data_IF_598470704147
#
_entry.id   IF_598470704147
#
_cell.length_a   1.000
_cell.length_b   1.000
_cell.length_c   1.000
_cell.angle_alpha   90.00
_cell.angle_beta   90.00
_cell.angle_gamma   90.00
#
_symmetry.space_group_name_H-M   'P 1'
#
loop_
_entity.id
_entity.type
_entity.pdbx_description
1 polymer ?
#
# COMPACT_ATOMS: atom_id res chain seq x y z
N UNK A 1 12.71 -1.51 21.16
CA UNK A 1 12.93 -0.69 19.69
C UNK A 1 11.74 -0.89 18.70
N UNK A 2 11.46 0.07 18.36
CA UNK A 2 10.49 0.72 17.40
C UNK A 2 10.88 -0.10 15.95
N UNK A 3 10.13 -0.68 15.46
CA UNK A 3 10.22 -2.27 14.11
C UNK A 3 9.33 -1.50 12.91
N UNK A 4 8.59 -0.99 13.21
CA UNK A 4 7.93 0.03 11.65
C UNK A 4 6.78 0.98 12.60
N UNK A 5 7.23 2.33 11.55
CA UNK A 5 6.07 3.43 11.71
C UNK A 5 5.12 3.77 11.10
N UNK A 6 3.82 4.08 11.44
CA UNK A 6 2.79 4.16 10.83
C UNK A 6 3.24 5.15 9.14
N UNK A 7 2.33 4.68 8.51
CA UNK A 7 2.14 5.15 7.12
C UNK A 7 3.66 5.16 6.51
N UNK A 8 4.63 4.45 7.16
CA UNK A 8 5.86 3.74 6.02
C UNK A 8 5.38 3.39 4.86
N UNK A 9 6.26 3.64 4.20
CA UNK A 9 6.21 3.00 2.70
C UNK A 9 6.90 1.82 3.04
N UNK A 10 6.14 0.31 2.67
CA UNK A 10 6.71 -0.77 2.63
C UNK A 10 7.23 -1.24 1.37
N UNK A 11 6.46 -1.00 0.33
CA UNK A 11 6.52 -1.59 -0.90
C UNK A 11 5.39 -0.38 -2.10
N UNK A 12 6.16 -0.80 -3.19
CA UNK A 12 5.34 0.00 -4.41
C UNK A 12 4.89 -1.28 -4.81
N UNK A 13 3.58 -1.24 -5.35
CA UNK A 13 2.89 -2.23 -5.79
C UNK A 13 2.02 -1.16 -7.44
N UNK A 14 2.48 -2.32 -8.00
CA UNK A 14 1.58 -1.83 -9.70
C UNK A 14 0.73 -2.26 -9.94
N UNK A 15 0.15 -1.26 -10.38
CA UNK A 15 -1.75 -0.90 -10.62
C UNK A 15 -1.81 -1.00 -12.40
N UNK A 16 -3.10 -1.43 -12.21
CA UNK A 16 -3.17 -1.69 -13.79
C UNK A 16 -4.55 -0.90 -13.66
N UNK A 17 -4.47 -0.27 -15.10
CA UNK A 17 -5.86 0.65 -15.31
C UNK A 17 -6.29 1.46 -14.33
N UNK A 18 -4.98 1.58 -13.68
CA UNK A 18 -5.09 2.89 -12.49
C UNK A 18 -4.53 3.97 -13.55
N UNK A 19 -5.39 5.36 -12.73
CA UNK A 19 -4.67 6.56 -12.85
C UNK A 19 -3.32 6.95 -12.90
N UNK A 20 -2.80 6.17 -11.74
CA UNK A 20 -1.36 6.17 -11.39
C UNK A 20 -0.91 3.99 -11.99
N UNK A 21 0.49 4.31 -12.12
CA UNK A 21 0.73 2.90 -12.68
C UNK A 21 1.29 2.25 -11.63
N UNK A 22 1.71 2.79 -10.27
CA UNK A 22 1.90 2.18 -8.89
C UNK A 22 1.10 2.72 -6.96
N UNK A 23 1.10 1.87 -6.62
CA UNK A 23 0.71 2.18 -5.46
C UNK A 23 1.20 2.23 -4.27
N UNK A 24 1.68 3.21 -3.55
CA UNK A 24 2.33 2.79 -2.13
C UNK A 24 1.52 2.20 -1.09
N UNK A 25 2.01 0.60 -0.94
CA UNK A 25 1.56 -0.05 0.31
C UNK A 25 2.22 0.30 1.55
N UNK A 26 1.03 0.83 2.59
CA UNK A 26 1.71 1.38 3.97
C UNK A 26 1.01 0.23 5.22
N UNK A 27 1.72 0.61 6.32
CA UNK A 27 1.34 -0.38 7.13
C UNK A 27 0.26 0.86 8.00
N UNK A 28 -1.09 0.10 7.95
CA UNK A 28 -1.90 1.32 8.76
C UNK A 28 -1.51 1.49 10.07
N UNK A 29 -1.02 0.68 10.74
CA UNK A 29 -0.54 1.11 12.29
C UNK A 29 0.68 1.25 12.80
N UNK A 30 1.55 1.86 14.06
CA UNK A 30 2.58 2.28 14.52
C UNK A 30 2.78 0.63 15.06
N UNK A 31 3.52 -0.46 14.38
CA UNK A 31 3.78 -1.95 15.12
C UNK A 31 4.93 -1.42 15.80
N UNK A 32 5.10 -1.53 16.79
CA UNK A 32 5.72 -1.05 18.01
C UNK A 32 6.67 -2.64 18.92
N UNK A 33 7.35 -3.25 17.34
CA UNK A 33 7.62 -4.82 18.20
C UNK A 33 8.88 -4.58 19.17
N UNK A 34 9.44 -5.26 20.29
CA UNK A 34 10.54 -5.27 20.86
C UNK A 34 11.54 -6.22 20.36
N UNK A 35 12.19 -6.08 19.36
CA UNK A 35 13.06 -6.82 18.87
C UNK A 35 14.12 -6.88 19.51
N UNK A 36 14.39 -7.96 20.19
CA UNK A 36 15.77 -8.23 20.84
C UNK A 36 17.09 -8.24 19.79
N UNK A 37 18.06 -7.25 20.45
CA UNK A 37 18.48 -6.68 19.35
C UNK A 37 19.50 -7.76 18.72
N UNK A 38 20.10 -9.12 19.55
CA UNK A 38 20.83 -10.34 19.20
C UNK A 38 20.08 -11.18 18.27
N UNK A 39 18.92 -11.25 17.49
CA UNK A 39 17.73 -11.71 17.24
C UNK A 39 17.92 -10.94 15.78
N UNK A 40 17.76 -10.15 15.34
CA UNK A 40 17.72 -8.65 14.64
C UNK A 40 18.53 -9.88 12.77
N UNK A 41 19.79 -10.50 13.05
CA UNK A 41 20.00 -11.31 11.53
C UNK A 41 19.00 -12.64 11.37
N UNK A 42 17.98 -12.78 12.48
CA UNK A 42 17.27 -14.38 12.27
C UNK A 42 15.66 -13.64 11.51
N UNK A 43 15.23 -12.43 11.16
CA UNK A 43 14.21 -11.90 11.05
C UNK A 43 14.19 -11.75 9.53
N UNK A 44 13.21 -12.23 9.20
CA UNK A 44 12.60 -11.77 7.42
C UNK A 44 11.57 -11.44 7.83
N UNK A 45 11.76 -10.31 6.60
CA UNK A 45 10.23 -9.75 5.95
C UNK A 45 10.04 -10.53 4.67
N UNK A 46 9.19 -10.55 4.04
CA UNK A 46 8.66 -10.73 2.90
C UNK A 46 7.28 -10.13 2.88
N UNK A 47 6.85 -9.55 1.48
CA UNK A 47 5.83 -8.77 1.46
C UNK A 47 5.21 -9.46 0.15
N UNK A 48 3.91 -10.04 0.42
CA UNK A 48 3.22 -10.90 -0.33
C UNK A 48 1.91 -10.10 -0.51
N UNK A 49 1.28 -9.78 -2.26
CA UNK A 49 0.58 -8.97 -2.71
C UNK A 49 0.06 -9.92 -3.53
N UNK A 50 -1.42 -9.96 -3.85
CA UNK A 50 -1.96 -10.38 -5.02
C UNK A 50 -2.14 -9.38 -6.37
N UNK A 51 -1.24 -10.05 -7.23
CA UNK A 51 -1.17 -9.44 -9.01
C UNK A 51 -1.72 -10.04 -10.11
N UNK A 52 -2.33 -9.26 -10.48
CA UNK A 52 -1.93 -7.83 -10.48
C UNK A 52 -3.40 -6.96 -9.89
N UNK A 53 -3.29 -6.20 -9.16
CA UNK A 53 -4.30 -5.17 -8.64
C UNK A 53 -4.88 -4.23 -9.75
N UNK A 54 -5.73 -3.81 -9.83
CA UNK A 54 -6.79 -3.25 -10.82
C UNK A 54 -7.46 -2.35 -10.15
N UNK A 55 -7.56 -0.77 -10.99
CA UNK A 55 -8.26 0.06 -10.09
C UNK A 55 -9.62 0.09 -9.98
N UNK A 56 -10.43 0.88 -9.46
CA UNK A 56 -9.97 1.97 -8.28
C UNK A 56 -9.27 1.34 -6.81
N UNK A 57 -8.52 1.83 -6.70
CA UNK A 57 -7.62 1.36 -5.15
C UNK A 57 -7.64 2.78 -4.46
N UNK A 58 -9.05 2.38 -3.16
CA UNK A 58 -8.51 3.35 -2.41
C UNK A 58 -7.69 3.50 -1.19
N UNK A 59 -7.80 4.75 -0.62
CA UNK A 59 -6.52 4.47 0.55
C UNK A 59 -7.00 4.11 1.72
N UNK A 60 -6.54 3.10 2.47
CA UNK A 60 -6.56 2.52 3.48
C UNK A 60 -7.38 0.72 2.70
N UNK A 61 -7.39 0.41 1.27
CA UNK A 61 -7.63 -0.86 0.92
C UNK A 61 -6.41 -1.66 1.34
N UNK A 62 -7.24 -2.77 1.68
CA UNK A 62 -5.83 -3.86 1.69
C UNK A 62 -5.26 -4.41 0.11
N UNK A 63 -4.10 -3.90 0.17
CA UNK A 63 -3.74 -4.01 -1.22
C UNK A 63 -2.44 -5.56 -0.84
N UNK A 64 -2.37 -5.52 0.06
CA UNK A 64 -1.13 -6.90 0.18
C UNK A 64 -0.76 -7.50 1.63
N UNK A 65 0.25 -7.83 1.88
CA UNK A 65 0.45 -8.63 3.76
C UNK A 65 1.91 -8.49 3.65
N UNK A 66 1.87 -8.42 4.44
CA UNK A 66 4.00 -8.16 5.34
C UNK A 66 3.81 -9.66 6.34
N UNK A 67 4.57 -10.59 5.64
CA UNK A 67 4.44 -12.11 6.70
C UNK A 67 6.19 -11.83 7.13
N UNK A 68 6.45 -11.50 8.41
CA UNK A 68 7.49 -11.54 9.33
C UNK A 68 7.95 -12.65 9.34
N UNK A 69 8.94 -13.30 9.32
CA UNK A 69 9.45 -14.92 9.44
C UNK A 69 10.95 -14.71 10.64
N UNK A 70 10.78 -15.72 11.05
CA UNK A 70 12.00 -15.70 12.10
C UNK A 70 13.10 -17.35 11.60
N UNK A 71 13.67 -17.20 11.07
CA UNK A 71 14.35 -18.86 10.50
C UNK A 71 13.45 -19.12 9.51
N UNK A 72 12.97 -20.38 10.01
CA UNK A 72 11.98 -20.75 9.04
C UNK A 72 10.58 -20.84 9.53
N UNK A 73 10.24 -20.32 10.79
CA UNK A 73 8.68 -20.00 11.19
C UNK A 73 7.80 -18.65 11.08
N UNK A 74 7.34 -18.85 10.03
CA UNK A 74 6.02 -17.57 10.66
C UNK A 74 6.01 -17.19 11.39
N UNK A 75 5.76 -15.86 11.79
CA UNK A 75 5.58 -15.37 12.92
C UNK A 75 4.59 -14.89 13.21
N UNK A 76 3.42 -13.81 12.35
CA UNK A 76 3.26 -12.88 12.31
C UNK A 76 2.57 -12.94 10.87
N UNK A 77 1.76 -11.78 10.06
CA UNK A 77 0.98 -11.60 9.13
C UNK A 77 0.34 -10.05 9.39
N UNK A 78 0.71 -9.09 9.00
CA UNK A 78 0.38 -7.39 9.51
C UNK A 78 -0.12 -7.22 7.59
N UNK A 79 -1.22 -6.89 7.46
CA UNK A 79 -1.89 -6.32 6.25
C UNK A 79 -1.15 -4.79 6.10
N UNK A 80 -0.76 -4.51 4.56
CA UNK A 80 -0.50 -3.64 4.11
C UNK A 80 -2.16 -2.97 3.68
N UNK A 81 -2.11 -1.70 3.72
CA UNK A 81 -2.72 -0.84 3.06
C UNK A 81 -2.84 0.25 1.91
N UNK A 82 -3.28 0.81 0.76
CA UNK A 82 -3.07 1.63 0.20
C UNK A 82 -2.85 3.03 0.53
N UNK A 83 -1.33 3.88 0.64
CA UNK A 83 -1.37 4.85 1.04
C UNK A 83 -2.37 5.93 0.35
N UNK A 84 -2.76 6.16 -0.94
CA UNK A 84 -3.58 6.84 -1.37
C UNK A 84 -4.56 6.19 -2.28
N UNK A 85 -5.66 7.16 -2.92
CA UNK A 85 -6.54 6.75 -3.65
C UNK A 85 -5.72 6.84 -5.61
N UNK A 86 -5.86 5.47 -5.99
CA UNK A 86 -5.72 5.31 -7.51
C UNK A 86 -7.27 5.57 -7.97
N UNK A 87 -8.07 6.28 -8.61
CA UNK A 87 -9.01 6.14 -9.84
C UNK A 87 -8.71 5.57 -10.87
N UNK A 88 -9.75 4.84 -11.72
CA UNK A 88 -9.36 4.60 -13.03
C UNK A 88 -8.89 5.45 -13.85
N UNK A 89 -8.32 4.98 -14.59
CA UNK A 89 -7.66 5.33 -16.17
C UNK A 89 -9.24 6.28 -17.19
N UNK A 90 -9.12 7.50 -16.84
CA UNK A 90 -10.48 7.84 -17.32
C UNK A 90 -11.48 8.61 -16.86
N UNK A 91 -11.19 7.78 -15.28
CA UNK A 91 -12.39 8.76 -14.14
C UNK A 91 -12.13 10.54 -14.19
N UNK A 92 -10.82 10.26 -13.86
CA UNK A 92 -10.05 11.53 -13.82
C UNK A 92 -10.17 12.85 -15.12
N UNK A 93 -10.56 12.47 -16.50
CA UNK A 93 -10.76 13.11 -17.47
C UNK A 93 -12.00 13.13 -17.92
N UNK A 94 -12.85 12.80 -16.81
CA UNK A 94 -15.00 12.89 -16.79
C UNK A 94 -14.44 13.90 -15.81
N UNK A 95 -14.08 13.83 -15.01
CA UNK A 95 -14.29 14.73 -13.63
C UNK A 95 -13.69 16.01 -14.25
N UNK A 96 -12.50 16.57 -14.59
CA UNK A 96 -11.90 17.15 -15.29
C UNK A 96 -12.91 18.30 -16.57
N UNK A 97 -13.33 17.50 -17.24
CA UNK A 97 -14.46 17.57 -18.68
C UNK A 97 -15.44 18.27 -17.65
N UNK A 98 -16.42 17.78 -16.48
CA UNK A 98 -17.24 18.41 -16.02
C UNK A 98 -16.89 19.77 -15.46
N UNK A 99 -15.84 19.76 -14.61
CA UNK A 99 -15.41 21.26 -14.28
C UNK A 99 -14.93 22.06 -15.38
N UNK A 100 -14.52 21.92 -16.38
CA UNK A 100 -14.12 22.69 -17.63
C UNK A 100 -15.80 23.48 -18.21
N UNK A 101 -16.55 22.29 -18.05
CA UNK A 101 -18.27 23.04 -18.36
C UNK A 101 -18.49 24.14 -17.67
N UNK A 102 -18.43 23.73 -16.46
CA UNK A 102 -18.72 24.95 -14.88
C UNK A 102 -18.13 26.01 -15.77
N UNK A 103 -16.98 26.16 -15.44
CA UNK A 103 -15.71 27.02 -15.64
C UNK A 103 -15.77 27.95 -16.93
N UNK A 104 -15.93 27.40 -17.94
CA UNK A 104 -15.37 28.22 -19.12
C UNK A 104 -17.10 27.90 -19.94
N UNK A 105 -17.87 27.46 -19.35
CA UNK A 105 -19.37 27.55 -19.67
C UNK A 105 -19.97 28.90 -20.58
N UNK A 106 -20.60 28.33 -22.03
CA UNK A 106 -21.43 29.15 -22.34
C UNK A 106 -22.48 28.26 -21.85
#
# INVERSE_FOLDING_TARGET
YKFFNKNQIMAELPVWYGAKSTVEAVVPDTVIRTVKKSTKNKYGAKVVYDTPLSAPIFKGDKVGEIVITYGEEEKERLPLVAKEDIARMGAFNRFLTNLKYFAFGK
#
